data_IF_005496792297
#
_entry.id   IF_005496792297
#
_cell.length_a   1.000
_cell.length_b   1.000
_cell.length_c   1.000
_cell.angle_alpha   90.00
_cell.angle_beta   90.00
_cell.angle_gamma   90.00
#
_symmetry.space_group_name_H-M   'P 1'
#
loop_
_entity.id
_entity.type
_entity.pdbx_description
1 polymer ?
#
# COMPACT_ATOMS: atom_id res chain seq x y z
N UNK A 1 -3.91 15.73 17.54
CA UNK A 1 -4.80 16.63 16.94
C UNK A 1 -5.61 15.66 16.68
N UNK A 2 -6.85 15.47 16.60
CA UNK A 2 -8.12 14.23 15.96
C UNK A 2 -8.02 14.76 14.99
N UNK A 3 -7.68 14.07 13.92
CA UNK A 3 -7.95 14.43 12.34
C UNK A 3 -9.62 13.76 12.03
N UNK A 4 -10.45 14.24 11.59
CA UNK A 4 -11.74 13.78 11.77
C UNK A 4 -11.59 12.58 10.39
N UNK A 5 -11.13 12.20 10.04
CA UNK A 5 -11.31 11.06 8.86
C UNK A 5 -12.59 10.50 8.44
N UNK A 6 -13.28 9.96 9.26
CA UNK A 6 -14.68 9.84 9.16
C UNK A 6 -15.55 10.57 9.15
N UNK A 7 -16.33 10.84 8.40
CA UNK A 7 -17.71 11.81 8.26
C UNK A 7 -19.04 11.10 9.16
N UNK A 8 -19.39 12.00 10.29
CA UNK A 8 -20.89 11.73 10.07
C UNK A 8 -21.33 12.84 9.45
N UNK A 9 -21.61 12.13 8.28
CA UNK A 9 -22.94 12.76 7.39
C UNK A 9 -21.79 14.28 7.17
N UNK A 10 -21.13 14.32 6.65
CA UNK A 10 -20.54 15.95 5.91
C UNK A 10 -21.58 16.00 4.44
N UNK A 11 -22.23 17.19 4.50
CA UNK A 11 -22.30 17.84 3.78
C UNK A 11 -21.20 19.13 3.47
N UNK A 12 -20.49 18.82 2.00
CA UNK A 12 -19.91 19.80 1.28
C UNK A 12 -19.17 18.97 0.10
N UNK A 13 -19.48 19.80 -1.06
CA UNK A 13 -18.83 19.87 -2.26
C UNK A 13 -18.76 18.14 -2.98
N UNK A 14 -18.47 17.18 -2.35
CA UNK A 14 -19.10 15.90 -3.28
C UNK A 14 -20.08 15.06 -3.05
N UNK A 15 -20.43 14.94 -3.94
CA UNK A 15 -21.55 13.86 -3.73
C UNK A 15 -22.23 13.32 -2.89
N UNK A 16 -22.98 13.52 -1.74
CA UNK A 16 -23.34 12.71 -0.49
C UNK A 16 -23.70 11.16 -1.19
N UNK A 17 -22.68 10.40 -0.63
CA UNK A 17 -23.24 8.85 -0.91
C UNK A 17 -24.66 8.93 -0.29
N UNK A 18 -25.45 8.78 -1.31
CA UNK A 18 -27.04 7.75 -1.02
C UNK A 18 -26.84 6.41 -0.60
N UNK A 19 -27.95 6.17 -0.36
CA UNK A 19 -28.53 5.05 0.52
C UNK A 19 -28.26 3.69 -0.90
N UNK A 20 -28.82 4.47 -1.69
CA UNK A 20 -28.28 3.76 -3.16
C UNK A 20 -27.40 3.38 -3.49
N UNK A 21 -26.25 4.13 -3.31
CA UNK A 21 -24.73 4.00 -3.64
C UNK A 21 -24.30 3.17 -3.00
N UNK A 22 -24.61 3.21 -1.31
CA UNK A 22 -24.13 2.40 -0.81
C UNK A 22 -24.53 0.91 -0.92
N UNK A 23 -25.72 0.50 -1.82
CA UNK A 23 -26.47 -0.57 -1.68
C UNK A 23 -25.68 -0.89 -2.82
N UNK A 24 -25.32 -0.49 -3.74
CA UNK A 24 -24.50 -0.39 -5.14
C UNK A 24 -23.29 -0.77 -4.47
N UNK A 25 -22.33 -0.38 -4.17
CA UNK A 25 -20.95 -0.42 -3.44
C UNK A 25 -20.40 -1.94 -3.16
N UNK A 26 -21.43 -2.20 -1.86
CA UNK A 26 -21.63 -2.98 -1.33
C UNK A 26 -21.95 -4.15 -2.32
N UNK A 27 -23.32 -4.31 -2.76
CA UNK A 27 -23.15 -5.62 -4.40
C UNK A 27 -21.78 -5.77 -4.76
N UNK A 28 -21.30 -4.78 -5.88
CA UNK A 28 -19.87 -4.71 -6.40
C UNK A 28 -19.25 -5.28 -5.59
N UNK A 29 -18.64 -5.33 -4.32
CA UNK A 29 -17.76 -5.54 -3.40
C UNK A 29 -18.03 -6.88 -2.87
N UNK A 30 -18.68 -7.15 -2.88
CA UNK A 30 -19.58 -8.78 -2.49
C UNK A 30 -19.16 -9.76 -4.23
N UNK A 31 -19.47 -9.19 -5.05
CA UNK A 31 -19.59 -9.75 -6.77
C UNK A 31 -17.49 -10.05 -6.91
N UNK A 32 -16.99 -9.01 -5.95
CA UNK A 32 -15.15 -9.22 -6.39
C UNK A 32 -14.83 -9.83 -5.10
N UNK A 33 -15.45 -9.99 -3.85
CA UNK A 33 -14.50 -10.68 -3.37
C UNK A 33 -13.99 -12.14 -3.28
N UNK A 34 -14.68 -13.20 -4.71
CA UNK A 34 -13.97 -14.21 -4.47
C UNK A 34 -13.14 -14.24 -5.80
N UNK A 35 -12.96 -12.83 -6.33
CA UNK A 35 -12.05 -12.68 -7.43
C UNK A 35 -11.01 -11.39 -7.00
N UNK A 36 -10.98 -11.36 -5.25
CA UNK A 36 -10.08 -11.10 -4.84
C UNK A 36 -8.68 -11.98 -4.50
N UNK A 37 -7.96 -13.13 -5.51
CA UNK A 37 -7.02 -14.01 -5.14
C UNK A 37 -5.64 -13.27 -4.51
N UNK A 38 -5.99 -12.75 -3.27
CA UNK A 38 -5.07 -12.45 -2.34
C UNK A 38 -5.43 -13.74 -1.10
N UNK A 39 -5.00 -14.57 -0.46
CA UNK A 39 -5.02 -15.00 0.90
C UNK A 39 -5.03 -13.39 1.68
N UNK A 40 -6.65 -13.47 2.24
CA UNK A 40 -7.11 -12.47 2.91
C UNK A 40 -5.98 -11.91 4.67
N UNK A 41 -5.27 -10.58 3.92
CA UNK A 41 -4.14 -10.40 5.53
C UNK A 41 -5.10 -10.11 6.70
N UNK A 42 -4.57 -11.66 7.41
CA UNK A 42 -5.10 -12.01 8.69
C UNK A 42 -4.28 -11.48 9.50
N UNK A 43 -4.69 -10.15 9.97
CA UNK A 43 -4.76 -9.42 11.17
C UNK A 43 -5.20 -9.34 12.52
N UNK A 44 -4.37 -10.21 13.65
CA UNK A 44 -5.11 -10.40 15.14
C UNK A 44 -5.77 -9.52 15.76
N UNK A 45 -5.19 -7.76 15.08
CA UNK A 45 -5.86 -6.77 15.71
C UNK A 45 -5.52 -5.75 14.42
N UNK A 46 -7.07 -5.05 14.00
CA UNK A 46 -6.98 -3.90 13.21
C UNK A 46 -6.76 -2.67 14.26
N UNK A 47 -6.37 -1.73 13.58
CA UNK A 47 -6.14 -0.24 14.46
C UNK A 47 -6.66 0.38 13.53
N UNK A 48 -7.27 1.48 13.28
CA UNK A 48 -7.55 2.83 13.26
C UNK A 48 -6.27 3.49 12.42
N UNK A 49 -5.18 3.85 12.69
CA UNK A 49 -4.32 4.40 12.18
C UNK A 49 -3.54 3.03 11.20
N UNK A 50 -3.54 2.05 11.15
CA UNK A 50 -3.14 1.11 9.82
C UNK A 50 -4.37 1.00 8.83
N UNK A 51 -5.53 0.73 9.02
CA UNK A 51 -6.72 1.35 8.14
C UNK A 51 -6.31 2.78 7.38
N UNK A 52 -5.88 3.94 8.10
CA UNK A 52 -5.65 4.70 7.38
C UNK A 52 -4.25 5.20 6.81
N UNK A 53 -3.61 4.38 6.85
CA UNK A 53 -1.53 4.20 6.31
C UNK A 53 -2.25 3.68 5.04
N UNK A 54 -3.45 2.44 5.05
CA UNK A 54 -3.77 1.57 3.94
C UNK A 54 -4.10 2.70 2.83
N UNK A 55 -5.08 3.81 3.41
CA UNK A 55 -5.41 4.56 2.46
C UNK A 55 -4.43 5.80 1.74
N UNK A 56 -3.45 5.60 2.65
CA UNK A 56 -2.30 6.76 2.41
C UNK A 56 -0.91 5.82 1.26
N UNK A 57 -1.06 4.72 1.70
CA UNK A 57 -0.06 3.70 0.51
C UNK A 57 -0.70 3.78 -1.03
N UNK A 58 -2.04 3.04 -0.48
CA UNK A 58 -2.81 2.74 -2.15
C UNK A 58 -3.32 3.61 -2.67
N UNK A 59 -3.70 4.37 -2.14
CA UNK A 59 -4.63 5.30 -3.03
C UNK A 59 -4.04 5.75 -4.67
N UNK A 60 -4.46 5.85 -5.42
CA UNK A 60 -4.38 5.63 -7.01
C UNK A 60 -3.33 7.66 -6.95
N UNK A 61 -2.88 7.03 -8.29
CA UNK A 61 -1.89 8.52 -8.09
C UNK A 61 -2.92 9.41 -8.92
N UNK A 62 -3.93 9.03 -9.30
CA UNK A 62 -4.76 10.20 -9.83
C UNK A 62 -6.07 10.60 -8.50
N UNK A 63 -4.85 12.18 -8.81
CA UNK A 63 -5.76 13.57 -7.86
C UNK A 63 -6.74 13.39 -7.82
N UNK A 64 -8.13 12.72 -8.57
CA UNK A 64 -9.06 13.22 -8.48
C UNK A 64 -9.79 12.21 -7.52
N UNK A 65 -9.26 11.14 -6.77
CA UNK A 65 -9.51 10.00 -5.79
C UNK A 65 -9.48 10.63 -4.48
N UNK A 66 -10.44 11.21 -3.87
CA UNK A 66 -10.51 12.15 -2.50
C UNK A 66 -11.18 11.33 -1.74
N UNK A 67 -12.45 10.48 -1.94
CA UNK A 67 -12.69 9.21 -1.23
C UNK A 67 -12.50 8.03 -1.35
N UNK A 68 -12.97 7.40 0.06
CA UNK A 68 -12.66 5.69 0.00
C UNK A 68 -13.46 5.66 0.96
N UNK A 69 -14.24 3.98 1.04
CA UNK A 69 -14.94 3.46 2.16
C UNK A 69 -14.16 1.92 2.42
N UNK A 70 -14.68 1.75 3.63
CA UNK A 70 -14.48 0.65 4.47
C UNK A 70 -15.47 -0.25 4.43
N UNK A 71 -15.69 -1.66 3.86
CA UNK A 71 -16.49 -2.03 4.29
C UNK A 71 -16.56 -3.16 5.34
N UNK A 72 -17.30 -3.84 6.05
CA UNK A 72 -17.00 -5.02 7.12
C UNK A 72 -17.80 -6.00 6.69
N UNK A 73 -17.64 -7.27 6.95
CA UNK A 73 -18.43 -8.42 6.71
C UNK A 73 -17.56 -9.56 7.50
N UNK A 74 -18.71 -10.15 8.17
CA UNK A 74 -18.69 -11.24 9.01
C UNK A 74 -17.87 -12.45 8.18
N UNK A 75 -16.64 -13.36 8.97
CA UNK A 75 -16.12 -13.92 8.39
C UNK A 75 -16.07 -14.82 9.32
N UNK A 76 -15.23 -16.44 9.30
CA UNK A 76 -15.29 -17.31 9.90
C UNK A 76 -14.13 -16.91 11.36
N UNK A 77 -13.05 -16.78 10.82
CA UNK A 77 -12.30 -16.20 11.54
C UNK A 77 -12.13 -14.26 11.91
N UNK A 78 -12.96 -14.15 12.24
CA UNK A 78 -13.54 -12.87 12.37
C UNK A 78 -13.80 -11.84 11.91
N UNK A 79 -13.48 -10.75 11.31
CA UNK A 79 -14.17 -10.28 10.21
C UNK A 79 -13.52 -9.39 9.08
N UNK A 80 -14.06 -9.68 8.12
CA UNK A 80 -13.28 -9.09 6.35
C UNK A 80 -14.03 -7.43 6.55
N UNK A 81 -12.56 -6.41 6.38
CA UNK A 81 -12.26 -5.89 5.83
C UNK A 81 -11.98 -5.28 4.27
N UNK A 82 -13.26 -5.04 3.74
CA UNK A 82 -12.88 -4.88 2.51
C UNK A 82 -12.41 -2.52 2.38
N UNK A 83 -11.32 -2.48 1.75
CA UNK A 83 -10.93 -1.06 1.67
C UNK A 83 -10.99 -0.52 0.20
N UNK A 84 -11.86 0.42 -0.39
CA UNK A 84 -11.68 0.27 -1.53
C UNK A 84 -11.91 1.91 -2.44
N UNK A 85 -11.08 2.57 -2.92
CA UNK A 85 -11.45 4.21 -3.59
C UNK A 85 -12.77 4.39 -4.45
N UNK A 86 -12.82 5.67 -4.12
CA UNK A 86 -14.00 6.04 -4.99
C UNK A 86 -13.77 7.12 -5.80
N UNK A 87 -14.81 7.61 -6.99
CA UNK A 87 -14.00 8.29 -7.98
C UNK A 87 -15.24 9.65 -7.59
N UNK A 88 -15.36 10.90 -8.31
CA UNK A 88 -16.15 11.68 -8.20
C UNK A 88 -17.77 11.50 -7.85
N UNK A 89 -17.90 10.42 -8.64
CA UNK A 89 -19.77 10.42 -8.85
C UNK A 89 -19.82 8.65 -8.13
N UNK A 90 -19.08 8.39 -6.85
CA UNK A 90 -19.07 7.21 -6.03
C UNK A 90 -19.21 5.94 -6.56
N UNK A 91 -17.97 5.77 -8.03
CA UNK A 91 -17.67 4.33 -8.38
C UNK A 91 -16.89 4.09 -7.98
N UNK A 92 -16.56 2.69 -7.59
CA UNK A 92 -15.24 2.25 -7.26
C UNK A 92 -14.04 2.48 -8.09
N UNK A 93 -12.83 2.82 -8.14
CA UNK A 93 -11.88 2.86 -9.06
C UNK A 93 -11.25 1.93 -9.63
N UNK A 94 -11.18 1.92 -10.75
CA UNK A 94 -10.65 0.18 -11.14
C UNK A 94 -9.56 0.53 -11.53
N UNK A 95 -8.29 -0.52 -11.98
CA UNK A 95 -7.04 -0.98 -12.59
C UNK A 95 -7.68 -0.96 -14.22
N UNK A 96 -7.01 -0.94 -14.84
CA UNK A 96 -6.72 -1.03 -16.77
C UNK A 96 -7.36 -2.50 -16.93
N UNK A 97 -7.11 -3.59 -15.63
CA UNK A 97 -7.88 -4.67 -15.77
C UNK A 97 -8.98 -4.98 -15.63
N UNK A 98 -9.36 -3.91 -14.91
CA UNK A 98 -11.07 -4.13 -14.40
C UNK A 98 -10.95 -4.29 -13.01
N UNK A 99 -9.83 -4.64 -12.08
CA UNK A 99 -9.88 -4.93 -10.61
C UNK A 99 -10.18 -3.91 -9.66
N UNK A 100 -10.65 -3.36 -8.81
CA UNK A 100 -10.70 -2.74 -8.17
C UNK A 100 -9.36 -2.21 -7.45
N UNK A 101 -9.08 -0.54 -7.11
CA UNK A 101 -8.66 -0.67 -6.63
C UNK A 101 -8.41 -0.64 -4.43
N UNK A 102 -8.30 -1.18 -4.37
CA UNK A 102 -8.25 -1.57 -2.69
C UNK A 102 -7.60 -2.83 -2.40
N UNK A 103 -8.17 -3.32 -0.87
CA UNK A 103 -7.24 -4.81 -0.15
C UNK A 103 -8.81 -5.05 0.27
N UNK A 104 -8.58 -6.20 1.06
CA UNK A 104 -8.96 -6.98 1.63
C UNK A 104 -8.20 -7.56 2.64
N UNK A 105 -8.37 -7.07 3.98
CA UNK A 105 -7.81 -7.86 5.36
C UNK A 105 -9.20 -8.54 6.22
N UNK A 106 -8.64 -9.80 6.91
CA UNK A 106 -9.32 -10.36 7.62
C UNK A 106 -8.66 -10.28 9.17
N UNK A 107 -9.59 -9.18 10.10
CA UNK A 107 -9.42 -8.69 11.31
C UNK A 107 -9.93 -9.84 12.27
N UNK A 108 -9.21 -10.33 13.07
CA UNK A 108 -9.59 -11.03 14.16
C UNK A 108 -10.58 -10.48 15.15
N UNK A 109 -9.84 -9.10 15.38
CA UNK A 109 -10.45 -7.67 16.31
C UNK A 109 -10.19 -6.46 15.76
N UNK A 110 -10.95 -5.94 15.98
CA UNK A 110 -10.83 -3.85 15.72
C UNK A 110 -10.31 -3.46 17.35
N UNK A 111 -9.88 -2.48 17.01
CA UNK A 111 -9.39 -1.62 18.16
C UNK A 111 -10.90 -1.06 18.56
N UNK A 112 -10.93 -0.43 19.58
CA UNK A 112 -12.07 0.53 20.17
C UNK A 112 -12.25 1.52 19.10
N UNK A 113 -11.44 2.59 18.34
CA UNK A 113 -11.37 3.79 17.69
C UNK A 113 -12.08 2.95 16.49
N UNK A 114 -11.52 1.99 15.40
CA UNK A 114 -12.12 1.72 14.51
C UNK A 114 -13.54 0.91 14.60
N UNK A 115 -13.62 0.31 15.96
CA UNK A 115 -14.98 -0.67 16.21
C UNK A 115 -16.24 0.69 16.49
N UNK A 116 -15.85 2.00 16.94
CA UNK A 116 -16.72 3.30 17.24
C UNK A 116 -16.87 3.90 16.15
N UNK A 117 -16.22 3.60 15.14
CA UNK A 117 -16.35 4.31 13.74
C UNK A 117 -17.23 3.56 12.86
N UNK A 118 -17.22 2.47 12.98
CA UNK A 118 -18.27 1.04 12.65
C UNK A 118 -19.80 1.47 12.98
N UNK A 119 -19.42 1.50 14.76
CA UNK A 119 -20.81 0.84 15.88
C UNK A 119 -21.49 -0.15 15.09
N UNK A 120 -23.14 0.54 14.77
CA UNK A 120 -23.75 -1.40 14.29
C UNK A 120 -23.65 -0.86 12.84
N UNK A 121 -22.95 -0.03 12.14
CA UNK A 121 -22.74 -0.39 10.68
C UNK A 121 -21.40 -0.81 10.27
N UNK A 122 -22.03 -1.28 9.03
CA UNK A 122 -20.55 -2.47 8.21
C UNK A 122 -20.18 -1.77 7.05
N UNK A 123 -20.52 -0.15 6.86
CA UNK A 123 -20.05 0.64 6.09
C UNK A 123 -19.46 2.13 6.59
N UNK A 124 -18.57 2.39 6.67
CA UNK A 124 -17.57 3.45 6.53
C UNK A 124 -17.42 4.60 5.88
N UNK A 125 -17.30 5.48 5.35
CA UNK A 125 -16.90 6.59 4.43
C UNK A 125 -16.00 7.23 5.01
N UNK A 126 -14.56 7.57 4.13
CA UNK A 126 -13.36 7.89 4.69
C UNK A 126 -12.96 9.22 3.81
N UNK A 127 -12.89 10.15 4.64
CA UNK A 127 -12.46 11.24 3.36
C UNK A 127 -11.05 11.72 3.32
N UNK A 128 -10.17 11.41 2.11
CA UNK A 128 -8.74 11.59 2.01
C UNK A 128 -8.21 12.60 1.79
N UNK A 129 -7.53 13.31 2.82
CA UNK A 129 -7.14 14.96 2.89
C UNK A 129 -5.99 14.79 1.37
N UNK A 130 -6.18 15.75 1.33
CA UNK A 130 -4.78 16.12 0.00
C UNK A 130 -3.02 16.13 0.86
N UNK A 131 -2.67 15.46 -0.01
CA UNK A 131 -1.33 15.66 0.86
C UNK A 131 -0.49 16.38 0.72
N UNK A 132 -0.58 17.48 1.89
CA UNK A 132 0.13 18.31 2.54
C UNK A 132 0.89 17.68 3.25
N UNK A 133 2.45 17.50 2.94
CA UNK A 133 3.84 17.23 3.74
C UNK A 133 5.01 17.99 3.34
N UNK A 134 5.64 19.18 4.60
CA UNK A 134 6.40 19.81 4.42
C UNK A 134 8.07 19.39 4.71
N UNK A 135 8.48 18.94 3.76
CA UNK A 135 9.92 18.13 4.17
C UNK A 135 10.12 16.71 4.05
N UNK A 136 10.77 16.56 2.63
CA UNK A 136 11.46 15.39 2.03
C UNK A 136 11.42 15.31 0.81
N UNK A 137 11.87 16.46 -0.37
CA UNK A 137 11.88 15.99 -1.64
C UNK A 137 12.42 14.23 -2.07
N UNK A 138 13.49 14.18 -1.63
CA UNK A 138 14.03 12.84 -2.35
C UNK A 138 13.13 11.72 -1.78
N UNK A 139 12.86 11.24 -0.52
CA UNK A 139 12.07 10.34 -0.28
C UNK A 139 10.90 10.54 -1.45
N UNK A 140 9.81 11.14 -1.62
CA UNK A 140 9.18 11.59 -2.10
C UNK A 140 8.45 11.13 -3.99
N UNK A 141 9.96 11.32 -4.40
CA UNK A 141 9.67 12.06 -5.46
C UNK A 141 10.60 10.22 -5.99
N UNK A 142 11.06 9.39 -5.17
CA UNK A 142 11.95 7.87 -4.89
C UNK A 142 10.11 7.68 -4.71
N UNK A 143 9.30 7.50 -3.42
CA UNK A 143 8.51 6.67 -3.39
C UNK A 143 7.22 6.95 -4.90
N UNK A 144 7.38 7.97 -5.03
CA UNK A 144 6.18 8.46 -5.88
C UNK A 144 6.47 7.30 -7.28
N UNK A 145 7.17 7.44 -7.98
CA UNK A 145 8.05 6.70 -8.91
C UNK A 145 8.04 5.06 -8.55
N UNK A 146 7.96 4.64 -7.26
CA UNK A 146 7.53 3.69 -6.70
C UNK A 146 6.08 2.73 -6.97
N UNK A 147 5.15 4.21 -6.25
CA UNK A 147 4.35 3.47 -5.96
C UNK A 147 3.50 3.07 -7.42
N UNK A 148 3.67 3.80 -8.70
CA UNK A 148 3.20 3.55 -9.85
C UNK A 148 4.52 2.47 -10.72
N UNK A 149 5.31 1.97 -10.13
CA UNK A 149 6.21 0.93 -10.74
C UNK A 149 5.68 -0.40 -9.97
N UNK A 150 5.43 -0.34 -8.26
CA UNK A 150 5.40 -1.10 -7.68
C UNK A 150 3.85 -2.05 -8.07
N UNK A 151 3.15 -1.58 -9.14
CA UNK A 151 1.60 -2.20 -9.70
C UNK A 151 1.70 -2.91 -11.16
N UNK A 152 3.18 -2.61 -11.13
CA UNK A 152 3.48 -3.60 -12.38
C UNK A 152 3.98 -4.89 -12.35
N UNK A 153 4.70 -4.96 -11.10
CA UNK A 153 5.49 -5.71 -10.53
C UNK A 153 4.36 -7.13 -9.68
N UNK A 154 3.23 -7.18 -9.64
CA UNK A 154 2.25 -7.89 -9.33
C UNK A 154 2.71 -9.37 -9.76
N UNK A 155 3.74 -10.14 -9.44
CA UNK A 155 4.42 -11.60 -8.56
C UNK A 155 4.55 -11.31 -7.01
N UNK A 156 3.09 -12.17 -6.59
CA UNK A 156 3.49 -12.47 -5.13
C UNK A 156 4.98 -12.48 -4.93
N UNK A 157 5.11 -11.44 -3.97
CA UNK A 157 6.43 -11.31 -3.80
C UNK A 157 6.93 -12.76 -2.63
N UNK A 158 8.44 -13.60 -3.22
CA UNK A 158 8.79 -13.70 -2.54
C UNK A 158 9.04 -13.86 -1.32
N UNK A 159 8.68 -14.73 -0.51
CA UNK A 159 8.55 -14.83 1.33
C UNK A 159 9.91 -15.63 1.70
N UNK A 160 10.91 -15.03 2.18
CA UNK A 160 11.57 -15.52 2.67
C UNK A 160 12.06 -15.44 3.93
N UNK A 161 13.00 -16.24 4.68
CA UNK A 161 13.12 -16.38 6.39
C UNK A 161 13.64 -15.30 7.03
N UNK A 162 14.50 -14.58 6.40
CA UNK A 162 15.64 -13.45 6.91
C UNK A 162 16.30 -13.00 5.46
N UNK A 163 16.55 -11.94 5.66
CA UNK A 163 17.62 -11.09 4.54
C UNK A 163 18.33 -10.86 5.35
N UNK A 164 20.18 -11.10 5.34
CA UNK A 164 21.51 -10.25 5.65
C UNK A 164 22.00 -9.25 4.92
N UNK A 165 22.43 -8.75 5.57
CA UNK A 165 23.24 -7.40 5.01
C UNK A 165 23.86 -8.29 3.61
N UNK A 166 24.73 -8.99 4.08
CA UNK A 166 25.57 -9.62 2.60
C UNK A 166 25.12 -10.10 1.71
N UNK A 167 23.61 -10.84 1.67
CA UNK A 167 22.48 -11.06 0.91
C UNK A 167 22.06 -9.77 0.05
N UNK A 168 21.93 -8.53 0.91
CA UNK A 168 21.29 -7.51 0.74
C UNK A 168 22.54 -7.05 -0.44
N UNK A 169 23.79 -6.55 -0.18
CA UNK A 169 24.60 -6.11 -0.89
C UNK A 169 25.42 -7.18 -1.92
N UNK A 170 25.27 -8.39 -1.94
CA UNK A 170 25.72 -9.30 -3.06
C UNK A 170 25.06 -9.04 -4.03
N UNK A 171 24.02 -9.28 -4.34
CA UNK A 171 23.13 -8.74 -5.17
C UNK A 171 23.38 -6.91 -6.25
N UNK A 172 23.84 -6.56 -5.43
CA UNK A 172 24.50 -5.31 -5.93
C UNK A 172 25.79 -5.10 -6.83
N UNK A 173 26.47 -6.43 -6.10
CA UNK A 173 27.78 -6.85 -6.46
C UNK A 173 27.71 -7.98 -7.50
N UNK A 174 27.09 -9.00 -7.35
CA UNK A 174 27.33 -10.06 -8.09
C UNK A 174 26.23 -10.25 -9.00
N UNK A 175 24.82 -9.89 -8.54
CA UNK A 175 23.85 -9.47 -9.58
C UNK A 175 23.54 -8.59 -10.60
N UNK A 176 24.57 -7.72 -10.50
CA UNK A 176 24.33 -6.19 -11.16
C UNK A 176 23.96 -6.45 -12.53
N UNK A 177 22.92 -5.94 -13.14
CA UNK A 177 22.69 -5.43 -14.68
C UNK A 177 24.18 -4.95 -15.47
N UNK A 178 24.17 -5.62 -16.83
CA UNK A 178 25.63 -5.14 -17.18
C UNK A 178 24.82 -3.56 -17.90
N UNK A 179 24.78 -2.59 -17.25
CA UNK A 179 24.36 -1.56 -17.65
C UNK A 179 24.94 -0.03 -17.12
N UNK A 180 25.37 0.38 -18.08
CA UNK A 180 26.57 1.97 -18.14
C UNK A 180 26.12 3.01 -17.10
N UNK A 181 24.69 3.01 -17.29
CA UNK A 181 23.71 4.13 -16.57
C UNK A 181 23.66 3.94 -15.10
N UNK A 182 24.01 2.61 -14.63
CA UNK A 182 23.70 2.03 -13.03
C UNK A 182 25.29 2.50 -12.79
N UNK A 183 24.70 3.63 -11.47
CA UNK A 183 26.07 4.41 -10.88
C UNK A 183 25.70 3.90 -9.16
N UNK A 184 24.41 3.78 -8.94
CA UNK A 184 24.17 3.37 -7.29
C UNK A 184 23.38 2.46 -7.17
N UNK A 185 23.10 1.46 -5.73
CA UNK A 185 21.64 0.63 -5.97
C UNK A 185 21.29 1.24 -4.34
N UNK A 186 19.93 0.75 -4.50
CA UNK A 186 18.70 1.57 -3.35
C UNK A 186 18.08 0.15 -2.78
N UNK A 187 18.12 0.20 -1.23
CA UNK A 187 16.95 -0.82 -0.71
C UNK A 187 16.12 0.15 -0.08
N UNK A 188 15.34 -0.16 -0.28
CA UNK A 188 13.74 0.46 -0.05
C UNK A 188 13.05 -0.99 1.57
N UNK A 189 12.79 -0.35 2.44
CA UNK A 189 12.18 -1.00 2.92
C UNK A 189 11.13 -0.57 3.40
N UNK A 190 10.01 -1.47 3.74
CA UNK A 190 8.59 -1.02 4.23
C UNK A 190 7.95 -2.18 5.21
N UNK A 191 7.02 -1.53 6.18
CA UNK A 191 6.89 -2.72 7.08
C UNK A 191 5.52 -3.71 6.21
N UNK A 192 5.98 -5.20 6.25
CA UNK A 192 4.55 -5.83 5.86
C UNK A 192 4.19 -6.67 6.81
N UNK A 193 2.83 -7.58 6.56
CA UNK A 193 2.32 -8.33 7.77
C UNK A 193 3.16 -9.76 8.24
N UNK A 194 4.11 -9.87 7.01
CA UNK A 194 4.84 -11.05 7.26
C UNK A 194 6.31 -10.58 7.70
N UNK A 195 6.91 -9.42 8.16
CA UNK A 195 8.19 -9.22 8.12
C UNK A 195 8.15 -7.51 7.54
N UNK A 196 8.76 -8.07 6.58
CA UNK A 196 9.82 -6.74 5.99
C UNK A 196 9.56 -6.59 4.34
N UNK A 197 8.73 -5.83 3.45
CA UNK A 197 8.53 -5.76 1.80
C UNK A 197 10.10 -5.01 2.00
N UNK A 198 11.10 -5.68 1.12
CA UNK A 198 12.18 -5.23 0.85
C UNK A 198 11.92 -4.88 -1.00
N UNK A 199 12.44 -3.85 -1.32
CA UNK A 199 12.97 -3.88 -2.53
C UNK A 199 14.41 -3.57 -2.83
N UNK A 200 15.04 -4.17 -3.74
CA UNK A 200 16.30 -3.45 -4.41
C UNK A 200 16.13 -3.44 -5.72
N UNK A 201 17.04 -2.03 -5.88
CA UNK A 201 17.02 -1.35 -7.56
C UNK A 201 18.12 -1.01 -7.47
N UNK A 202 18.78 -0.49 -9.01
CA UNK A 202 19.48 0.42 -9.65
C UNK A 202 19.10 1.54 -10.18
N UNK A 203 19.89 2.33 -9.64
CA UNK A 203 19.90 4.72 -9.66
C UNK A 203 21.13 4.76 -10.66
N UNK A 204 20.60 5.59 -11.18
CA UNK A 204 21.72 6.50 -12.21
C UNK A 204 22.26 7.59 -11.70
N UNK A 205 23.22 8.62 -12.00
CA UNK A 205 23.60 9.56 -11.48
C UNK A 205 22.71 10.32 -11.00
N UNK A 206 22.10 10.54 -11.59
CA UNK A 206 20.63 11.47 -11.08
C UNK A 206 19.84 11.15 -10.29
N UNK A 207 20.00 9.46 -10.03
CA UNK A 207 19.10 8.99 -9.03
C UNK A 207 17.93 8.19 -9.20
N UNK A 208 18.36 8.82 -10.52
CA UNK A 208 16.94 8.21 -11.12
C UNK A 208 16.88 6.94 -11.54
N UNK A 209 15.46 5.40 -11.09
CA UNK A 209 16.03 4.45 -11.70
C UNK A 209 16.26 4.23 -13.14
N UNK A 210 17.11 2.95 -13.02
CA UNK A 210 17.53 2.48 -14.61
C UNK A 210 16.48 1.72 -14.80
N UNK A 211 15.50 1.28 -16.38
CA UNK A 211 15.24 0.44 -16.69
C UNK A 211 15.84 0.01 -18.36
N UNK A 212 15.23 -0.94 -17.68
CA UNK A 212 15.55 -1.74 -19.59
C UNK A 212 15.36 -1.25 -20.87
N UNK A 213 14.95 -1.77 -22.04
CA UNK A 213 14.59 -1.17 -23.17
C UNK A 213 13.01 -1.29 -23.37
N UNK A 214 12.43 -2.28 -22.27
CA UNK A 214 10.88 -2.23 -22.12
C UNK A 214 10.57 -1.49 -20.90
N UNK A 215 11.00 -0.41 -20.38
CA UNK A 215 11.01 0.22 -19.64
C UNK A 215 11.11 -0.05 -18.05
N UNK A 216 10.98 -1.52 -17.89
CA UNK A 216 11.17 -1.93 -16.55
C UNK A 216 11.99 -1.54 -15.92
N UNK A 217 11.91 -1.20 -14.67
CA UNK A 217 13.08 -1.01 -13.71
C UNK A 217 14.32 -2.00 -13.40
N UNK A 218 15.48 -2.25 -13.26
CA UNK A 218 16.57 -3.13 -12.64
C UNK A 218 15.95 -3.25 -11.08
N UNK A 219 15.46 -4.45 -10.85
CA UNK A 219 15.64 -4.52 -9.17
C UNK A 219 15.22 -6.19 -9.23
N UNK A 220 14.69 -6.24 -7.78
CA UNK A 220 14.06 -7.06 -7.61
C UNK A 220 13.09 -6.82 -5.83
N UNK A 221 12.17 -7.38 -5.03
CA UNK A 221 10.95 -7.96 -4.57
C UNK A 221 10.87 -8.65 -3.60
N UNK A 222 10.79 -8.78 -2.18
CA UNK A 222 10.34 -9.85 -1.76
C UNK A 222 10.06 -9.26 -0.03
N UNK A 223 9.37 -10.63 0.56
CA UNK A 223 9.33 -10.16 1.68
C UNK A 223 10.42 -10.96 2.84
N UNK A 224 10.93 -10.56 3.60
CA UNK A 224 11.71 -10.87 4.60
C UNK A 224 10.98 -11.16 5.77
N UNK A 225 10.70 -12.22 6.91
CA UNK A 225 10.44 -12.27 7.85
C UNK A 225 10.85 -11.86 8.62
N UNK A 226 12.46 -11.72 8.71
CA UNK A 226 13.64 -10.48 9.52
C UNK A 226 14.62 -9.97 8.85
N UNK A 227 15.15 -8.75 9.39
CA UNK A 227 16.62 -8.79 9.11
C UNK A 227 17.36 -9.06 9.81
N UNK A 228 18.35 -9.15 9.37
CA UNK A 228 19.69 -9.54 10.63
C UNK A 228 19.96 -8.15 11.06
N UNK A 229 20.93 -8.26 12.31
CA UNK A 229 21.59 -7.36 13.28
C UNK A 229 22.19 -5.78 12.34
N UNK A 230 22.84 -6.63 11.36
CA UNK A 230 23.75 -5.68 10.92
C UNK A 230 23.01 -4.63 9.84
N UNK A 231 21.75 -5.22 8.63
CA UNK A 231 21.02 -4.38 7.90
C UNK A 231 19.66 -3.58 9.06
N UNK A 232 19.54 -4.09 9.82
CA UNK A 232 18.51 -3.29 10.81
C UNK A 232 19.41 -1.99 11.04
N UNK A 233 20.33 -2.15 11.89
CA UNK A 233 21.50 -1.13 11.98
C UNK A 233 21.83 -0.25 11.11
N UNK A 234 21.61 -0.58 9.44
CA UNK A 234 22.18 0.25 8.35
C UNK A 234 20.32 0.94 8.60
N UNK A 235 19.74 0.57 8.00
CA UNK A 235 18.52 0.82 8.07
C UNK A 235 18.68 2.28 9.20
N UNK A 236 18.54 1.93 10.68
CA UNK A 236 18.15 2.56 11.55
C UNK A 236 16.60 3.12 11.69
N UNK A 237 16.40 4.53 11.68
CA UNK A 237 15.02 5.46 11.56
C UNK A 237 14.65 5.31 10.43
N UNK A 238 15.81 4.78 9.44
CA UNK A 238 14.47 5.36 8.00
C UNK A 238 14.34 3.91 7.03
N UNK A 239 13.82 4.18 5.94
CA UNK A 239 13.64 3.01 5.29
C UNK A 239 14.46 3.05 4.07
N UNK A 240 15.16 3.70 3.50
CA UNK A 240 16.29 3.76 2.57
C UNK A 240 17.44 3.79 2.61
N UNK A 241 17.98 2.77 1.91
CA UNK A 241 19.81 2.48 1.96
C UNK A 241 20.13 3.27 0.73
N UNK A 242 21.06 4.06 0.52
CA UNK A 242 22.05 4.22 -0.68
C UNK A 242 22.89 3.13 -0.70
N UNK A 243 23.80 2.47 -1.87
CA UNK A 243 24.54 2.03 -1.98
C UNK A 243 25.29 2.17 -3.37
N UNK A 244 26.77 2.82 -2.95
CA UNK A 244 27.46 3.17 -4.29
C UNK A 244 28.52 2.48 -4.36
#
# INVERSE_FOLDING_TARGET
MIVSWFSKDSSDGDQKITPEDKRRIVAQFKEWLPRILAVPEVQEMMTFDRVISYFQSDRPSNSAVKNGVIIRQPHAEGQVLGQIFLDRYNQIVCRQDGSPYGRQIVAKTLDPKLSNAFGDRDFVFVQLKEKNLPGDRIEQDVFSQFGDLLRDLLRLPEVIPEITYDDAIKYFVSDRPRNSRIKKGAILRKAHFQGYHIVQMFLDKNNELVCDSLGKPYGRQFVARKLDEELQECFGDKDLIIVE
#
